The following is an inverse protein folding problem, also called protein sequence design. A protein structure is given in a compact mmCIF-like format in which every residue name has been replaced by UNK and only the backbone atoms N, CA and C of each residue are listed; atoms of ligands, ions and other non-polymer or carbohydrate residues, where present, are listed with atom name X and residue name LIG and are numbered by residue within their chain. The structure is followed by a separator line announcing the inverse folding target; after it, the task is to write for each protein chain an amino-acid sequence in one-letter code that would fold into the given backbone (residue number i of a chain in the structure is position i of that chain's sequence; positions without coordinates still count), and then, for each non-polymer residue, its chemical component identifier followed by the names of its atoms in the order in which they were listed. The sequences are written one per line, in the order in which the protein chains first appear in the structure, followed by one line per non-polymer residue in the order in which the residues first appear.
data_IF_332692994983
#
_entry.id   IF_332692994983
#
_cell.length_a   1.000
_cell.length_b   1.000
_cell.length_c   1.000
_cell.angle_alpha   90.00
_cell.angle_beta   90.00
_cell.angle_gamma   90.00
#
_symmetry.space_group_name_H-M   'P 1'
#
loop_
_entity.id
_entity.type
_entity.pdbx_description
1 polymer ?
#
# COMPACT_ATOMS: atom_id res chain seq x y z
N UNK A 1 28.56 -0.94 -19.86
CA UNK A 1 27.95 -1.55 -18.69
C UNK A 1 29.02 -2.11 -17.88
N UNK A 2 29.09 -1.40 -17.24
CA UNK A 2 30.53 -2.14 -15.98
C UNK A 2 29.98 -3.26 -15.28
N UNK A 3 30.70 -4.19 -15.45
CA UNK A 3 31.31 -5.78 -14.69
C UNK A 3 31.18 -5.40 -13.31
N UNK A 4 30.26 -6.31 -12.54
CA UNK A 4 29.97 -6.20 -11.21
C UNK A 4 31.53 -6.76 -11.09
N UNK A 5 32.04 -6.54 -10.28
CA UNK A 5 33.47 -7.24 -9.81
C UNK A 5 32.94 -7.97 -8.33
N UNK A 6 33.03 -9.04 -8.67
CA UNK A 6 32.30 -10.56 -7.84
C UNK A 6 32.81 -10.53 -6.55
N UNK A 7 34.60 -10.09 -6.86
CA UNK A 7 35.07 -10.35 -5.23
C UNK A 7 35.06 -9.92 -4.56
N UNK A 8 34.75 -8.16 -4.46
CA UNK A 8 33.77 -7.41 -3.37
C UNK A 8 32.56 -8.11 -3.35
N UNK A 9 31.93 -8.45 -3.82
CA UNK A 9 30.54 -9.52 -3.37
C UNK A 9 31.11 -10.56 -2.33
N UNK A 10 31.67 -11.26 -2.92
CA UNK A 10 32.04 -12.46 -2.17
C UNK A 10 33.10 -11.42 -0.33
N UNK A 11 33.62 -10.45 -0.37
CA UNK A 11 33.98 -9.28 0.29
C UNK A 11 33.14 -8.79 1.59
N UNK A 12 31.76 -8.38 0.58
CA UNK A 12 30.86 -8.01 1.39
C UNK A 12 30.23 -9.30 2.65
N UNK A 13 29.66 -10.39 1.79
CA UNK A 13 29.10 -11.36 2.19
C UNK A 13 30.23 -12.00 3.54
N UNK A 14 31.39 -12.22 3.08
CA UNK A 14 32.41 -12.88 4.33
C UNK A 14 32.01 -11.14 5.79
N UNK A 15 32.79 -10.07 5.15
CA UNK A 15 32.15 -9.36 6.30
C UNK A 15 30.90 -9.55 6.95
N UNK A 16 29.70 -9.52 5.99
CA UNK A 16 28.26 -9.95 7.06
C UNK A 16 28.34 -10.95 7.91
N UNK A 17 28.79 -11.86 7.09
CA UNK A 17 29.10 -13.73 7.77
C UNK A 17 29.50 -13.19 9.48
N UNK A 18 31.03 -12.46 9.44
CA UNK A 18 31.64 -11.87 10.37
C UNK A 18 31.01 -10.91 11.51
N UNK A 19 29.76 -10.50 10.88
CA UNK A 19 29.36 -9.40 12.05
C UNK A 19 30.17 -8.06 11.86
N UNK A 20 31.11 -7.58 10.85
CA UNK A 20 31.74 -6.66 10.56
C UNK A 20 30.90 -5.36 10.30
N UNK A 21 29.80 -6.02 9.61
CA UNK A 21 29.16 -4.73 8.37
C UNK A 21 27.82 -4.04 9.72
N UNK A 22 27.94 -4.89 11.11
CA UNK A 22 26.39 -4.77 11.82
C UNK A 22 25.23 -5.06 11.07
N UNK A 23 24.86 -4.69 12.41
CA UNK A 23 22.70 -5.78 11.70
C UNK A 23 22.35 -7.30 11.96
N UNK A 24 23.53 -8.34 12.56
CA UNK A 24 22.37 -9.14 12.62
C UNK A 24 21.02 -8.99 12.92
N UNK A 25 20.34 -8.06 13.71
CA UNK A 25 19.13 -8.41 13.69
C UNK A 25 18.83 -6.88 12.90
N UNK A 26 17.73 -7.28 11.48
CA UNK A 26 17.19 -6.03 10.80
C UNK A 26 15.72 -6.19 11.28
N UNK A 27 15.45 -4.58 11.20
CA UNK A 27 14.00 -4.31 11.72
C UNK A 27 13.40 -4.70 11.82
N UNK A 28 12.83 -5.42 10.68
CA UNK A 28 11.46 -6.43 10.51
C UNK A 28 11.82 -7.77 11.44
N UNK A 29 13.11 -8.63 11.72
CA UNK A 29 12.79 -9.26 12.89
C UNK A 29 12.31 -8.91 14.28
N UNK A 30 11.76 -7.38 14.64
CA UNK A 30 11.13 -7.57 15.61
C UNK A 30 9.13 -7.17 15.11
N UNK A 31 8.73 -8.72 15.27
CA UNK A 31 7.57 -9.10 14.57
C UNK A 31 6.78 -9.82 15.67
N UNK A 32 5.27 -10.35 15.46
CA UNK A 32 4.54 -11.20 16.44
C UNK A 32 4.99 -12.68 16.36
N UNK A 33 5.57 -12.98 15.35
CA UNK A 33 6.33 -14.29 15.09
C UNK A 33 5.38 -15.58 14.82
N UNK A 34 4.29 -14.67 13.36
CA UNK A 34 3.12 -15.53 13.00
C UNK A 34 3.60 -16.60 12.21
N UNK A 35 2.69 -17.43 11.51
CA UNK A 35 3.07 -18.16 10.45
C UNK A 35 3.05 -17.82 9.39
N UNK A 36 4.43 -17.87 8.21
CA UNK A 36 4.81 -16.95 7.36
C UNK A 36 3.71 -17.57 6.08
N UNK A 37 3.29 -18.11 6.33
CA UNK A 37 2.00 -18.13 5.42
C UNK A 37 0.55 -18.04 5.69
N UNK A 38 0.35 -17.67 6.90
CA UNK A 38 -1.22 -16.63 6.61
C UNK A 38 -1.35 -15.07 6.74
N UNK A 39 -2.62 -14.76 6.61
CA UNK A 39 -2.85 -13.64 6.14
C UNK A 39 -2.66 -12.50 7.34
N UNK A 40 -2.25 -12.91 8.29
CA UNK A 40 -2.42 -12.07 9.81
C UNK A 40 -0.49 -11.63 9.94
N UNK A 41 0.34 -12.61 8.94
CA UNK A 41 1.94 -12.15 8.85
C UNK A 41 1.96 -11.40 7.24
N UNK A 42 1.57 -11.57 6.82
CA UNK A 42 1.27 -10.16 5.03
C UNK A 42 0.67 -9.15 5.59
N UNK A 43 -0.34 -9.11 6.70
CA UNK A 43 -0.97 -7.96 6.81
C UNK A 43 0.06 -7.34 8.07
N UNK A 44 0.39 -8.00 9.11
CA UNK A 44 1.47 -7.00 9.82
C UNK A 44 2.58 -6.55 8.95
N UNK A 45 3.08 -7.56 8.17
CA UNK A 45 4.40 -6.36 7.45
C UNK A 45 3.48 -5.84 6.64
N UNK A 46 2.47 -5.77 6.20
CA UNK A 46 1.98 -4.63 4.93
C UNK A 46 1.95 -3.10 5.37
N UNK A 47 0.83 -3.28 6.48
CA UNK A 47 0.57 -2.02 6.80
C UNK A 47 1.37 -1.10 7.91
N UNK A 48 2.33 -1.61 8.31
CA UNK A 48 3.17 -0.50 8.93
C UNK A 48 4.23 -0.27 8.01
N UNK A 49 4.77 -0.80 6.85
CA UNK A 49 5.59 -0.42 5.72
C UNK A 49 5.18 0.92 4.79
N UNK A 50 3.50 1.27 4.89
CA UNK A 50 3.00 2.12 4.34
C UNK A 50 3.10 3.26 5.20
N UNK A 51 3.56 3.33 6.36
CA UNK A 51 4.16 4.68 7.32
C UNK A 51 5.44 5.05 7.23
N UNK A 52 6.18 4.01 6.86
CA UNK A 52 7.47 3.86 6.89
C UNK A 52 8.89 5.28 6.55
N UNK A 53 8.01 6.03 5.87
CA UNK A 53 8.45 6.91 5.27
C UNK A 53 8.90 7.97 5.99
N UNK A 54 10.66 8.21 5.76
CA UNK A 54 11.20 9.14 6.64
C UNK A 54 11.17 8.89 8.03
N UNK A 55 11.35 7.43 8.51
CA UNK A 55 11.21 7.21 10.04
C UNK A 55 12.19 6.18 10.45
N UNK A 56 12.86 6.35 11.53
CA UNK A 56 13.65 4.98 11.68
C UNK A 56 13.06 3.90 11.46
N UNK A 57 13.12 2.52 11.01
CA UNK A 57 12.49 1.57 10.60
C UNK A 57 12.51 0.71 11.52
N UNK A 58 13.41 0.35 12.82
CA UNK A 58 13.76 -0.17 14.21
C UNK A 58 12.30 0.27 14.92
N UNK A 59 11.97 1.65 15.15
CA UNK A 59 11.69 2.47 15.71
C UNK A 59 10.12 1.80 15.27
N UNK A 60 9.63 1.83 14.20
CA UNK A 60 8.63 1.31 13.26
C UNK A 60 8.09 0.19 13.48
N UNK A 61 9.49 -0.98 13.74
CA UNK A 61 8.78 -2.42 13.96
C UNK A 61 8.97 -2.68 15.38
N UNK A 62 9.34 -2.06 16.25
CA UNK A 62 9.01 -1.65 17.77
C UNK A 62 7.44 -1.77 18.37
N UNK A 63 7.03 0.06 17.78
CA UNK A 63 5.84 0.17 17.73
C UNK A 63 4.85 -0.81 16.93
N UNK A 64 5.24 -1.08 16.20
CA UNK A 64 3.86 -2.21 15.44
C UNK A 64 4.20 -3.57 16.42
N UNK A 65 4.91 -4.18 16.74
CA UNK A 65 4.97 -5.08 17.59
C UNK A 65 4.51 -5.17 19.12
N UNK A 66 4.43 -3.77 19.64
CA UNK A 66 3.56 -3.67 20.61
C UNK A 66 2.14 -3.33 20.28
N UNK A 67 1.77 -2.79 19.26
CA UNK A 67 0.75 -2.53 19.09
C UNK A 67 -0.33 -4.19 18.63
N UNK A 68 0.66 -4.65 18.31
CA UNK A 68 -0.19 -6.18 17.57
C UNK A 68 0.05 -6.90 18.55
N UNK A 69 0.69 -6.58 20.11
CA UNK A 69 0.95 -7.81 21.13
C UNK A 69 -0.37 -7.35 22.23
N UNK A 70 -0.86 -6.02 22.28
CA UNK A 70 -1.67 -5.25 22.96
C UNK A 70 -3.32 -5.55 22.31
N UNK A 71 -3.80 -6.31 23.28
CA UNK A 71 -5.20 -6.41 22.79
C UNK A 71 -6.65 -5.65 22.60
N UNK A 72 -6.14 -4.76 22.71
CA UNK A 72 -6.91 -3.07 22.60
C UNK A 72 -6.60 -2.85 21.82
N UNK A 73 -5.44 -2.62 20.55
CA UNK A 73 -4.96 -2.18 19.40
C UNK A 73 -4.50 -3.14 18.43
N UNK A 74 -4.72 -4.34 18.70
CA UNK A 74 -4.25 -5.56 17.71
C UNK A 74 -4.78 -5.65 16.59
N UNK A 75 -6.55 -5.47 16.69
CA UNK A 75 -7.61 -5.51 15.73
C UNK A 75 -7.15 -4.39 14.67
N UNK A 76 -6.21 -2.97 14.66
CA UNK A 76 -5.81 -2.19 13.59
C UNK A 76 -5.07 -3.27 12.04
N UNK A 77 -4.56 -4.39 12.69
CA UNK A 77 -3.98 -4.90 11.96
C UNK A 77 -4.75 -6.04 10.92
N UNK A 78 -6.11 -5.92 11.43
CA UNK A 78 -7.23 -6.73 10.30
C UNK A 78 -8.30 -5.33 9.47
N UNK A 79 -7.90 -5.76 8.66
CA UNK A 79 -8.64 -5.00 7.28
C UNK A 79 -9.87 -4.71 7.55
N UNK A 80 -10.88 -5.50 8.28
CA UNK A 80 -12.45 -5.85 8.23
C UNK A 80 -12.93 -5.41 9.39
N UNK A 81 -11.51 -5.25 10.42
CA UNK A 81 -12.35 -3.90 11.73
C UNK A 81 -11.86 -2.67 11.43
N UNK A 82 -10.76 -2.91 10.82
CA UNK A 82 -10.45 -0.99 10.22
C UNK A 82 -11.38 -0.75 9.40
N UNK A 83 -11.93 -1.07 8.51
CA UNK A 83 -13.20 -0.46 7.71
C UNK A 83 -14.10 -0.09 8.36
N UNK A 84 -14.62 -0.97 9.63
CA UNK A 84 -15.98 -0.84 10.00
C UNK A 84 -15.65 0.47 11.38
N UNK A 85 -14.58 0.46 11.74
CA UNK A 85 -13.79 0.85 13.31
C UNK A 85 -14.61 2.83 13.34
N UNK A 86 -14.27 3.38 13.94
CA UNK A 86 -14.70 4.77 14.03
C UNK A 86 -13.53 5.38 13.74
N UNK A 87 -13.41 6.46 13.24
CA UNK A 87 -12.28 7.26 12.80
C UNK A 87 -10.99 7.74 13.76
N UNK A 88 -12.02 8.38 15.09
CA UNK A 88 -11.46 8.68 16.04
C UNK A 88 -10.71 7.59 17.50
N UNK A 89 -11.16 6.18 17.32
CA UNK A 89 -11.37 5.08 17.93
C UNK A 89 -9.42 4.78 16.88
N UNK A 90 -9.71 4.67 15.75
CA UNK A 90 -8.56 4.59 14.75
C UNK A 90 -7.67 5.32 14.87
N UNK A 91 -7.52 6.41 14.86
CA UNK A 91 -6.44 7.23 15.37
C UNK A 91 -6.09 6.77 17.11
N UNK A 92 -6.73 6.98 17.89
CA UNK A 92 -6.65 6.81 19.34
C UNK A 92 -5.89 5.28 19.23
N UNK A 93 -5.80 4.28 18.83
CA UNK A 93 -4.97 2.65 18.49
C UNK A 93 -3.84 2.86 17.74
N UNK A 94 -3.76 3.72 16.78
CA UNK A 94 -2.83 3.53 15.91
C UNK A 94 -1.53 4.69 16.94
N UNK A 95 -2.03 5.69 17.10
CA UNK A 95 -0.81 6.45 17.88
C UNK A 95 -0.68 6.14 19.44
N UNK A 96 -1.28 5.36 20.52
CA UNK A 96 -1.13 4.68 21.53
C UNK A 96 0.16 4.29 21.78
N UNK A 97 0.78 3.94 20.70
CA UNK A 97 2.06 3.47 20.39
C UNK A 97 2.95 3.74 19.32
N UNK A 98 2.66 4.97 19.00
CA UNK A 98 3.07 6.05 17.81
C UNK A 98 3.57 4.78 16.66
N UNK A 99 2.70 3.86 16.15
CA UNK A 99 2.89 3.40 15.40
C UNK A 99 2.65 4.80 13.97
N UNK A 100 0.99 5.64 14.28
CA UNK A 100 0.96 6.46 13.64
C UNK A 100 1.26 7.55 14.40
N UNK A 101 2.71 8.69 14.20
CA UNK A 101 3.13 9.81 14.44
C UNK A 101 2.40 10.47 13.76
N UNK A 102 1.44 10.91 13.15
CA UNK A 102 0.77 12.00 12.65
C UNK A 102 -0.61 11.27 13.03
N UNK A 103 -1.56 12.11 13.76
CA UNK A 103 -2.64 11.38 14.39
C UNK A 103 -3.77 11.77 13.00
N UNK A 104 -3.28 12.72 12.26
CA UNK A 104 -4.44 12.44 11.44
C UNK A 104 -3.97 11.86 10.34
N UNK A 105 -3.23 12.28 9.31
CA UNK A 105 -2.55 11.96 7.89
C UNK A 105 -2.33 9.95 7.96
N UNK A 106 -2.01 9.79 9.28
CA UNK A 106 -1.63 8.21 9.19
C UNK A 106 -2.50 7.20 9.01
N UNK A 107 -3.44 7.43 10.18
CA UNK A 107 -4.65 6.72 9.97
C UNK A 107 -5.42 6.99 9.29
N UNK A 108 -5.83 8.28 8.39
CA UNK A 108 -6.57 8.33 6.78
C UNK A 108 -5.64 7.32 6.06
N UNK A 109 -4.37 7.10 6.12
CA UNK A 109 -3.45 6.48 5.07
C UNK A 109 -4.14 4.91 5.23
N UNK A 110 -3.66 4.61 6.56
CA UNK A 110 -3.87 3.47 7.05
C UNK A 110 -5.05 2.84 6.78
N UNK A 111 -6.48 3.15 6.91
CA UNK A 111 -7.78 2.89 6.41
C UNK A 111 -7.82 2.68 4.80
N UNK A 112 -7.36 3.87 4.13
CA UNK A 112 -7.47 3.54 3.13
C UNK A 112 -6.59 2.58 2.21
N UNK A 113 -5.25 2.27 2.79
CA UNK A 113 -4.86 0.85 2.81
C UNK A 113 -5.31 -0.35 2.83
N UNK A 114 -6.39 -0.35 3.86
CA UNK A 114 -7.20 -1.77 4.35
C UNK A 114 -8.52 -1.64 4.17
N UNK A 115 -9.33 -0.63 3.43
CA UNK A 115 -10.15 -0.48 2.41
C UNK A 115 -9.53 -1.08 1.32
N UNK A 116 -8.49 -0.96 0.45
CA UNK A 116 -8.23 -1.14 -0.73
C UNK A 116 -7.83 -2.69 -0.59
N UNK A 117 -7.36 -3.18 0.09
CA UNK A 117 -6.92 -4.33 0.58
C UNK A 117 -7.96 -5.37 0.71
N UNK A 118 -9.18 -4.96 1.27
CA UNK A 118 -10.47 -5.55 1.32
C UNK A 118 -11.07 -5.62 0.09
N UNK A 119 -11.12 -4.51 -0.46
CA UNK A 119 -11.86 -4.21 -2.41
C UNK A 119 -11.22 -5.17 -3.25
N UNK A 120 -10.32 -5.70 -3.11
CA UNK A 120 -9.03 -6.31 -3.93
C UNK A 120 -9.60 -7.57 -3.75
N UNK A 121 -9.52 -8.09 -2.63
CA UNK A 121 -9.95 -9.70 -1.93
C UNK A 121 -11.47 -9.82 -2.49
N UNK A 122 -12.23 -8.95 -2.17
CA UNK A 122 -13.81 -9.32 -2.48
C UNK A 122 -14.17 -9.49 -3.52
N UNK A 123 -13.20 -8.92 -4.73
CA UNK A 123 -13.59 -8.56 -5.94
C UNK A 123 -13.24 -9.73 -6.48
N UNK A 124 -11.73 -10.63 -6.14
CA UNK A 124 -11.23 -12.24 -6.32
C UNK A 124 -11.84 -13.07 -5.61
N UNK A 125 -12.61 -13.08 -4.53
CA UNK A 125 -13.50 -14.30 -4.37
C UNK A 125 -14.63 -14.02 -4.82
N UNK A 126 -15.74 -12.69 -5.33
CA UNK A 126 -17.15 -12.78 -5.76
C UNK A 126 -16.81 -13.74 -7.05
N UNK A 127 -15.41 -12.92 -7.81
CA UNK A 127 -14.77 -13.38 -9.39
C UNK A 127 -15.88 -12.01 -9.98
N UNK A 128 -16.05 -11.18 -9.60
CA UNK A 128 -16.45 -10.14 -10.31
C UNK A 128 -15.52 -8.72 -10.00
N UNK A 129 -15.07 -8.49 -11.09
CA UNK A 129 -13.91 -7.62 -11.46
C UNK A 129 -14.12 -6.17 -11.52
N UNK A 130 -15.95 -5.94 -11.50
CA UNK A 130 -16.38 -5.03 -11.72
C UNK A 130 -17.12 -4.59 -10.18
N UNK A 131 -17.07 -5.38 -8.90
CA UNK A 131 -17.81 -5.30 -8.15
C UNK A 131 -17.07 -4.14 -7.35
N UNK A 132 -17.51 -3.13 -7.14
CA UNK A 132 -17.20 -1.76 -6.19
C UNK A 132 -18.26 -1.50 -5.86
N UNK A 133 -18.28 -0.87 -4.50
CA UNK A 133 -18.80 -0.56 -3.40
C UNK A 133 -19.84 0.97 -3.85
N UNK A 134 -18.77 1.88 -4.55
CA UNK A 134 -18.55 2.99 -4.72
C UNK A 134 -20.05 2.90 -5.99
N UNK A 135 -20.28 1.88 -6.88
CA UNK A 135 -21.01 1.75 -8.04
C UNK A 135 -22.70 1.53 -7.57
N UNK A 136 -22.58 3.55 -7.43
CA UNK A 136 -24.45 4.16 -7.34
C UNK A 136 -24.01 5.03 -8.02
N UNK A 137 -25.53 5.00 -8.66
CA UNK A 137 -25.69 6.69 -9.99
C UNK A 137 -25.10 6.73 -10.96
N UNK A 138 -24.43 5.33 -11.78
CA UNK A 138 -23.41 5.40 -13.03
C UNK A 138 -22.03 5.12 -12.71
N UNK A 139 -21.96 5.27 -11.19
CA UNK A 139 -20.22 5.87 -11.03
C UNK A 139 -19.12 4.90 -11.69
N UNK A 140 -19.56 3.69 -12.25
CA UNK A 140 -18.69 2.80 -12.46
C UNK A 140 -18.47 3.00 -14.04
N UNK A 141 -19.49 2.99 -14.54
CA UNK A 141 -20.37 3.64 -16.02
C UNK A 141 -19.22 4.80 -16.91
N UNK A 142 -19.55 5.72 -15.55
CA UNK A 142 -18.83 6.78 -15.78
C UNK A 142 -17.52 6.87 -15.31
N UNK A 143 -16.85 6.05 -14.65
CA UNK A 143 -14.96 6.04 -14.55
C UNK A 143 -14.19 5.02 -16.10
N UNK A 144 -15.54 4.07 -16.27
CA UNK A 144 -14.78 3.40 -17.56
C UNK A 144 -15.24 4.42 -18.67
N UNK A 145 -16.15 5.12 -19.01
CA UNK A 145 -16.05 6.20 -19.80
C UNK A 145 -14.99 6.97 -20.10
N UNK A 146 -14.37 7.72 -18.84
CA UNK A 146 -13.34 8.84 -18.12
C UNK A 146 -12.16 7.89 -18.07
N UNK A 147 -11.98 6.77 -18.39
CA UNK A 147 -10.78 5.96 -17.41
C UNK A 147 -10.26 6.85 -17.89
N UNK A 148 -9.42 6.65 -19.51
CA UNK A 148 -8.38 7.59 -20.03
C UNK A 148 -8.11 9.32 -19.50
N UNK A 149 -8.89 9.45 -19.26
CA UNK A 149 -8.57 11.04 -18.61
C UNK A 149 -8.45 10.71 -17.70
N UNK A 150 -8.82 10.10 -16.09
CA UNK A 150 -8.37 9.44 -15.27
C UNK A 150 -7.35 9.45 -14.74
N UNK A 151 -6.36 8.52 -16.17
CA UNK A 151 -5.20 7.95 -15.89
C UNK A 151 -4.04 9.00 -16.63
N UNK A 152 -4.36 9.61 -17.13
CA UNK A 152 -3.80 10.79 -17.83
C UNK A 152 -3.47 12.13 -16.97
N UNK A 153 -4.40 12.48 -16.18
CA UNK A 153 -4.60 13.57 -15.42
C UNK A 153 -4.00 13.30 -14.00
N UNK A 154 -4.27 11.92 -13.49
CA UNK A 154 -3.37 11.33 -12.38
C UNK A 154 -1.87 11.55 -12.74
N UNK A 155 -1.53 10.82 -13.84
CA UNK A 155 0.02 11.18 -14.20
C UNK A 155 0.31 12.12 -14.00
N UNK A 156 -0.46 13.23 -14.45
CA UNK A 156 -0.02 15.29 -15.03
C UNK A 156 0.13 15.25 -13.77
N UNK A 157 -0.72 15.16 -12.87
CA UNK A 157 -0.68 15.61 -11.49
C UNK A 157 0.53 14.97 -10.31
N UNK A 158 0.75 13.71 -10.71
CA UNK A 158 1.93 13.25 -9.57
C UNK A 158 3.02 13.96 -9.28
N UNK A 159 3.62 14.80 -10.17
CA UNK A 159 4.38 15.57 -9.93
C UNK A 159 4.31 16.88 -8.89
N UNK A 160 3.00 17.06 -8.63
CA UNK A 160 2.82 18.10 -7.78
C UNK A 160 2.20 17.93 -7.17
N UNK A 161 1.64 16.70 -7.03
CA UNK A 161 0.08 15.91 -5.91
C UNK A 161 0.46 16.02 -4.69
N UNK A 162 -0.32 16.38 -3.62
CA UNK A 162 -0.19 16.53 -2.10
C UNK A 162 -1.29 15.48 -1.73
N UNK A 163 -1.11 15.05 -0.70
CA UNK A 163 -2.09 14.76 0.80
C UNK A 163 -3.69 15.99 0.59
N UNK A 164 -3.12 17.11 0.15
CA UNK A 164 -3.91 18.06 0.44
C UNK A 164 -4.89 18.48 -0.89
N UNK A 165 -3.84 18.30 -1.90
CA UNK A 165 -4.65 18.94 -3.30
C UNK A 165 -4.86 17.66 -4.26
N UNK A 166 -4.39 16.21 -3.80
CA UNK A 166 -5.07 14.79 -4.43
C UNK A 166 -6.88 15.04 -4.07
N UNK A 167 -7.16 14.36 -5.98
CA UNK A 167 -8.35 14.67 -5.77
C UNK A 167 -9.42 13.32 -6.48
N UNK A 168 -8.52 12.25 -6.30
CA UNK A 168 -8.45 10.62 -6.82
C UNK A 168 -8.63 10.25 -5.52
N UNK A 169 -8.67 9.79 -4.69
CA UNK A 169 -9.07 8.95 -3.57
C UNK A 169 -9.82 9.28 -2.39
N UNK A 170 -10.49 9.05 -1.88
CA UNK A 170 -11.36 9.18 -0.46
C UNK A 170 -12.95 9.88 -0.51
N UNK A 171 -13.84 9.80 -0.14
CA UNK A 171 -15.22 10.17 -0.68
C UNK A 171 -15.05 11.89 -0.33
N UNK A 172 -14.54 12.59 0.32
CA UNK A 172 -13.84 13.95 0.45
C UNK A 172 -13.53 14.62 -0.39
N UNK A 173 -13.43 13.66 -1.83
CA UNK A 173 -12.46 14.49 -2.91
C UNK A 173 -13.77 14.60 -3.83
N UNK A 174 -13.28 15.44 -4.90
CA UNK A 174 -14.05 15.87 -5.81
C UNK A 174 -13.02 15.71 -7.42
N UNK A 175 -13.02 14.76 -7.97
CA UNK A 175 -12.81 14.51 -9.74
C UNK A 175 -14.31 14.49 -10.26
N UNK A 176 -14.40 15.79 -10.93
CA UNK A 176 -15.82 16.25 -12.33
C UNK A 176 -16.77 15.45 -11.29
N UNK A 177 -16.98 16.17 -10.36
CA UNK A 177 -18.19 14.99 -9.36
C UNK A 177 -18.67 14.12 -8.99
N UNK A 178 -17.42 12.84 -9.08
CA UNK A 178 -16.99 12.10 -8.71
C UNK A 178 -16.19 11.82 -7.41
N UNK A 179 -16.41 11.25 -6.12
CA UNK A 179 -15.32 11.18 -5.34
C UNK A 179 -14.87 9.52 -6.04
N UNK A 180 -13.87 8.78 -4.79
CA UNK A 180 -13.38 7.70 -5.46
C UNK A 180 -12.40 6.90 -6.67
N UNK A 181 -12.51 7.99 -7.14
CA UNK A 181 -11.75 7.50 -8.81
C UNK A 181 -10.48 6.57 -8.91
N UNK A 182 -9.47 6.66 -7.79
CA UNK A 182 -8.59 6.26 -7.55
C UNK A 182 -9.13 4.97 -7.37
N UNK A 183 -9.73 4.66 -6.47
CA UNK A 183 -9.88 3.33 -6.65
C UNK A 183 -9.98 2.07 -7.48
N UNK A 184 -10.68 3.00 -9.07
CA UNK A 184 -11.47 2.39 -10.04
C UNK A 184 -9.90 2.34 -10.93
N UNK A 185 -9.05 3.33 -11.24
CA UNK A 185 -8.31 2.93 -11.88
C UNK A 185 -7.05 2.00 -11.05
N UNK A 186 -6.88 2.33 -9.90
CA UNK A 186 -5.82 1.99 -9.11
C UNK A 186 -6.00 0.40 -9.50
N UNK A 187 -7.31 -0.43 -8.82
CA UNK A 187 -7.68 -1.57 -9.06
C UNK A 187 -7.38 -2.40 -10.18
N UNK A 188 -7.90 -1.36 -12.05
CA UNK A 188 -7.40 -2.17 -12.88
C UNK A 188 -5.82 -1.51 -12.86
N UNK A 189 -5.24 -1.33 -12.91
CA UNK A 189 -3.42 -1.27 -12.73
C UNK A 189 -3.11 -2.27 -11.74
N UNK A 190 -3.15 -2.42 -10.36
CA UNK A 190 -3.13 -3.65 -9.84
C UNK A 190 -3.37 -5.03 -10.33
N UNK A 191 -4.59 -5.00 -10.91
CA UNK A 191 -5.27 -6.36 -11.94
C UNK A 191 -4.18 -6.57 -13.03
N UNK A 192 -3.57 -5.55 -14.12
CA UNK A 192 -2.24 -5.72 -14.66
C UNK A 192 -1.20 -6.17 -14.31
N UNK A 193 -1.15 -5.64 -13.10
CA UNK A 193 0.58 -6.12 -12.90
C UNK A 193 0.38 -7.59 -11.68
N UNK A 194 -1.19 -8.03 -11.39
CA UNK A 194 -1.13 -9.27 -11.11
C UNK A 194 -1.45 -10.67 -12.57
N UNK A 195 -1.85 -9.87 -13.50
CA UNK A 195 -1.79 -10.59 -14.79
C UNK A 195 0.00 -10.81 -15.33
N UNK A 196 0.97 -10.11 -14.45
CA UNK A 196 2.64 -10.15 -15.30
C UNK A 196 3.33 -11.18 -14.34
N UNK A 197 2.61 -10.69 -12.80
CA UNK A 197 3.39 -11.32 -11.73
C UNK A 197 2.81 -11.82 -10.34
N UNK A 198 2.84 -13.05 -10.03
CA UNK A 198 2.40 -13.48 -9.17
C UNK A 198 2.17 -12.49 -8.02
N UNK A 199 0.82 -12.32 -7.61
CA UNK A 199 0.26 -11.62 -6.22
C UNK A 199 1.42 -11.33 -4.76
N UNK A 200 2.31 -12.63 -4.27
CA UNK A 200 3.10 -12.85 -3.65
C UNK A 200 4.43 -11.95 -3.70
N UNK A 201 4.71 -11.63 -5.29
CA UNK A 201 5.79 -10.77 -5.60
C UNK A 201 5.74 -9.98 -6.10
N UNK A 202 4.14 -9.73 -6.20
CA UNK A 202 3.57 -8.02 -6.35
C UNK A 202 4.71 -7.29 -5.09
N UNK A 203 3.62 -7.83 -4.12
CA UNK A 203 4.10 -7.14 -2.84
C UNK A 203 4.99 -6.88 -2.41
N UNK A 204 6.55 -7.87 -3.25
CA UNK A 204 7.54 -7.53 -2.89
C UNK A 204 8.39 -6.14 -3.72
N UNK A 205 7.58 -6.42 -4.57
CA UNK A 205 8.10 -5.14 -5.48
C UNK A 205 8.23 -3.36 -4.85
N UNK A 206 9.70 -3.48 -5.24
CA UNK A 206 9.72 -1.90 -4.87
C UNK A 206 8.99 -0.26 -5.22
N UNK A 207 9.26 0.91 -4.87
CA UNK A 207 8.16 1.83 -5.20
C UNK A 207 8.99 2.22 -6.72
N UNK A 208 10.07 2.70 -7.22
CA UNK A 208 10.46 2.84 -8.44
C UNK A 208 10.13 1.68 -9.74
N UNK A 209 10.11 0.41 -9.47
CA UNK A 209 9.67 -0.37 -10.21
C UNK A 209 8.32 -0.82 -10.48
N UNK A 210 7.15 -0.21 -9.57
CA UNK A 210 5.84 0.20 -9.39
C UNK A 210 5.95 1.28 -10.18
N UNK A 211 6.61 2.31 -9.90
CA UNK A 211 6.50 3.52 -11.02
C UNK A 211 6.79 3.13 -12.61
N UNK A 212 7.69 2.38 -12.34
CA UNK A 212 7.85 1.87 -14.04
C UNK A 212 6.76 1.24 -14.76
N UNK A 213 6.30 0.06 -14.09
CA UNK A 213 4.75 -0.14 -14.57
C UNK A 213 3.63 0.65 -14.57
N UNK A 214 3.97 1.96 -13.75
CA UNK A 214 2.75 2.68 -13.74
C UNK A 214 3.08 3.64 -15.13
N UNK A 215 4.48 3.72 -15.16
CA UNK A 215 4.38 4.21 -16.99
C UNK A 215 4.22 4.15 -18.04
N UNK A 216 4.08 2.79 -18.27
CA UNK A 216 3.45 1.54 -18.51
C UNK A 216 2.51 1.39 -18.97
N UNK A 217 1.81 1.47 -17.89
CA UNK A 217 0.23 1.18 -17.95
C UNK A 217 -0.06 2.99 -18.63
N UNK A 218 0.08 4.18 -17.97
CA UNK A 218 -0.07 4.94 -18.55
C UNK A 218 0.31 5.48 -20.20
N UNK A 219 1.10 4.97 -20.93
CA UNK A 219 1.56 4.95 -22.10
C UNK A 219 0.65 3.87 -22.97
N UNK A 220 0.18 2.94 -22.39
CA UNK A 220 -0.68 2.06 -23.08
C UNK A 220 -2.05 2.28 -22.95
N UNK A 221 -2.48 2.82 -21.88
CA UNK A 221 -3.76 3.90 -21.95
C UNK A 221 -4.01 4.71 -22.80
N UNK A 222 -3.09 5.60 -23.08
CA UNK A 222 -2.67 6.83 -23.50
C UNK A 222 -2.75 6.54 -25.34
N UNK A 223 -2.39 5.54 -25.73
CA UNK A 223 -2.47 5.25 -26.67
C UNK A 223 -3.45 4.98 -27.43
N UNK A 224 -4.56 3.89 -26.61
CA UNK A 224 -5.85 3.85 -27.17
C UNK A 224 -6.55 5.07 -27.40
N UNK A 225 -6.46 5.24 -28.93
CA UNK A 225 -7.50 6.13 -29.37
C UNK A 225 -8.97 6.73 -29.44
#
# INVERSE_FOLDING_TARGET
MQSIDINKIYALLNAYKRGKLGGEKMPEDENPALDKNSKENYLYFTLPMALNYQRNSYTLWECANKTYKDTDTADVFDTKAVVTMDEQILREKLVKYKVALQPNKQPIIWRIICETIAMYFEQVLVGDTNYFHQNKNGWLEWCEKNFKQIVTEFYSDLSMMTRFNQRYFGDWVDYYGKSDVGYFFGTKFVRQLCNKIEFEQLIKVGIDEIYQEFCEFYQTISSIG
#
